data_IF_309639480821
#
_entry.id   IF_309639480821
#
_cell.length_a   1.000
_cell.length_b   1.000
_cell.length_c   1.000
_cell.angle_alpha   90.00
_cell.angle_beta   90.00
_cell.angle_gamma   90.00
#
_symmetry.space_group_name_H-M   'P 1'
#
loop_
_entity.id
_entity.type
_entity.pdbx_description
1 polymer ?
#
# COMPACT_ATOMS: atom_id res chain seq x y z
N UNK A 1 -23.77 3.91 -1.28
CA UNK A 1 -22.95 2.74 -1.38
C UNK A 1 -21.39 2.76 -1.59
N UNK A 2 -20.87 3.80 -2.32
CA UNK A 2 -19.33 3.75 -2.40
C UNK A 2 -18.25 4.14 -1.35
N UNK A 3 -19.59 5.14 -0.64
CA UNK A 3 -19.03 5.98 0.84
C UNK A 3 -19.19 4.81 1.43
N UNK A 4 -19.93 4.74 1.64
CA UNK A 4 -20.52 3.67 2.14
C UNK A 4 -19.71 2.08 2.84
N UNK A 5 -19.55 1.98 1.74
CA UNK A 5 -18.26 0.85 1.73
C UNK A 5 -17.02 0.97 1.97
N UNK A 6 -16.68 2.42 1.83
CA UNK A 6 -15.41 2.92 1.68
C UNK A 6 -14.90 2.82 3.58
N UNK A 7 -16.36 3.56 4.03
CA UNK A 7 -16.27 3.65 5.46
C UNK A 7 -16.39 2.48 6.04
N UNK A 8 -16.83 1.14 6.26
CA UNK A 8 -16.98 -0.12 6.24
C UNK A 8 -15.26 -0.56 6.47
N UNK A 9 -14.24 -0.42 5.25
CA UNK A 9 -14.03 -1.03 5.16
C UNK A 9 -12.70 0.15 6.13
N UNK A 10 -12.86 1.16 6.24
CA UNK A 10 -11.65 2.23 7.12
C UNK A 10 -11.82 1.69 8.32
N UNK A 11 -13.20 1.58 9.21
CA UNK A 11 -13.75 1.27 10.42
C UNK A 11 -12.87 -0.18 10.69
N UNK A 12 -13.15 -0.96 9.69
CA UNK A 12 -12.39 -2.78 9.94
C UNK A 12 -10.68 -2.32 10.11
N UNK A 13 -10.37 -1.60 9.34
CA UNK A 13 -9.21 -1.42 8.98
C UNK A 13 -8.83 -0.53 10.31
N UNK A 14 -9.17 0.64 10.68
CA UNK A 14 -9.18 0.40 12.45
C UNK A 14 -8.81 -0.35 13.95
N UNK A 15 -10.08 -1.06 13.54
CA UNK A 15 -10.07 -2.16 14.29
C UNK A 15 -9.06 -3.34 15.18
N UNK A 16 -8.09 -3.17 13.57
CA UNK A 16 -7.32 -4.36 13.55
C UNK A 16 -5.70 -4.07 14.44
N UNK A 17 -5.63 -4.72 15.51
CA UNK A 17 -3.91 -4.28 16.47
C UNK A 17 -2.65 -4.38 15.97
N UNK A 18 -3.22 -6.17 15.34
CA UNK A 18 -1.90 -6.11 14.08
C UNK A 18 -2.20 -6.98 13.06
N UNK A 19 -1.53 -6.97 12.43
CA UNK A 19 -1.34 -7.51 10.92
C UNK A 19 -0.65 -8.26 10.39
N UNK A 20 -1.13 -9.98 10.86
CA UNK A 20 -0.50 -11.12 10.81
C UNK A 20 -0.32 -11.49 9.40
N UNK A 21 -0.96 -11.01 8.31
CA UNK A 21 -0.54 -11.11 7.06
C UNK A 21 0.43 -10.64 6.43
N UNK A 22 1.51 -10.90 5.57
CA UNK A 22 2.43 -10.06 4.94
C UNK A 22 1.67 -8.97 4.37
N UNK A 23 2.49 -7.41 4.00
CA UNK A 23 2.38 -6.25 3.74
C UNK A 23 3.39 -6.04 2.34
N UNK A 24 2.89 -5.43 1.04
CA UNK A 24 3.79 -4.65 0.36
C UNK A 24 3.22 -3.38 0.30
N UNK A 25 4.20 -2.68 0.91
CA UNK A 25 3.61 -1.23 0.51
C UNK A 25 3.93 -0.83 -0.66
N UNK A 26 3.62 0.35 -1.00
CA UNK A 26 3.52 0.81 -2.56
C UNK A 26 3.79 2.22 -2.26
N UNK A 27 5.18 2.69 -2.48
CA UNK A 27 5.09 4.20 -2.27
C UNK A 27 5.57 5.13 -3.19
N UNK A 28 5.14 6.39 -2.89
CA UNK A 28 6.01 7.18 -4.21
C UNK A 28 7.52 7.72 -4.21
N UNK A 29 8.30 7.05 -4.93
CA UNK A 29 10.04 7.30 -5.05
C UNK A 29 10.59 8.73 -4.21
N UNK A 30 10.05 9.76 -4.43
CA UNK A 30 9.87 10.96 -4.13
C UNK A 30 9.01 11.01 -2.32
N UNK A 31 8.64 10.06 -1.83
CA UNK A 31 8.06 10.19 -0.30
C UNK A 31 9.03 10.04 0.07
N UNK A 32 8.87 10.50 1.68
CA UNK A 32 9.55 9.83 2.78
C UNK A 32 9.66 8.19 2.65
N UNK A 33 10.93 7.84 3.37
CA UNK A 33 10.83 6.58 3.73
C UNK A 33 10.34 6.20 5.11
N UNK A 34 9.91 6.55 6.12
CA UNK A 34 9.08 6.92 7.36
C UNK A 34 7.87 6.17 8.08
N UNK A 35 7.33 5.85 6.51
CA UNK A 35 5.86 4.73 6.57
C UNK A 35 6.26 3.45 7.05
N UNK A 36 7.65 2.83 6.49
CA UNK A 36 7.79 1.33 7.02
C UNK A 36 7.81 1.30 7.91
N UNK A 37 8.48 1.86 8.97
CA UNK A 37 9.23 1.90 10.13
C UNK A 37 8.01 2.13 11.34
N UNK A 38 6.59 2.50 10.86
CA UNK A 38 5.36 2.81 11.17
C UNK A 38 4.62 1.35 10.90
N UNK A 39 4.72 1.02 9.82
CA UNK A 39 3.97 -0.27 9.42
C UNK A 39 4.77 -1.27 10.08
N UNK A 40 5.87 -1.72 10.31
CA UNK A 40 6.35 -2.65 11.16
C UNK A 40 6.21 -3.12 12.35
N UNK A 41 5.56 -1.76 12.97
CA UNK A 41 5.36 -2.14 14.00
C UNK A 41 3.75 -2.33 14.72
N UNK A 42 2.72 -2.61 13.28
CA UNK A 42 1.72 -2.67 13.22
C UNK A 42 1.41 -3.79 12.54
N UNK A 43 2.21 -4.82 11.88
CA UNK A 43 2.32 -6.26 11.30
C UNK A 43 3.38 -6.94 12.12
N UNK A 44 2.86 -8.30 12.60
CA UNK A 44 3.82 -9.12 12.51
C UNK A 44 4.13 -10.28 11.45
N UNK A 45 3.72 -9.70 10.15
CA UNK A 45 3.95 -10.23 8.71
C UNK A 45 5.74 -9.68 8.65
N UNK A 46 5.69 -10.22 6.97
CA UNK A 46 6.90 -9.54 6.49
C UNK A 46 6.55 -8.06 5.86
N UNK A 47 6.75 -7.23 6.17
CA UNK A 47 6.40 -5.78 5.48
C UNK A 47 7.61 -5.06 4.62
N UNK A 48 7.34 -5.40 3.37
CA UNK A 48 8.41 -4.82 2.41
C UNK A 48 7.89 -3.69 1.56
N UNK A 49 8.31 -2.56 1.40
CA UNK A 49 8.18 -1.65 0.64
C UNK A 49 8.90 -1.73 -0.93
N UNK A 50 8.01 -1.42 -2.04
CA UNK A 50 8.01 -1.28 -3.14
C UNK A 50 8.55 0.80 -3.64
N UNK A 51 9.16 1.44 -4.59
CA UNK A 51 9.05 2.21 -5.20
C UNK A 51 8.31 2.35 -6.25
N UNK A 52 7.20 3.61 -6.40
CA UNK A 52 6.51 3.67 -7.71
C UNK A 52 6.99 4.92 -8.39
N UNK A 53 6.73 5.21 -9.52
CA UNK A 53 6.76 6.73 -10.06
C UNK A 53 6.35 8.00 -9.22
N UNK A 54 6.76 8.71 -8.92
CA UNK A 54 6.00 10.38 -7.97
C UNK A 54 5.89 9.97 -6.79
N UNK A 55 5.35 11.04 -6.11
CA UNK A 55 5.05 10.72 -4.47
C UNK A 55 3.09 10.18 -3.80
N UNK A 56 2.73 10.78 -3.21
CA UNK A 56 1.84 10.11 -2.27
C UNK A 56 0.20 10.79 -3.46
N UNK A 57 0.76 12.10 -4.30
CA UNK A 57 -0.49 12.94 -4.72
C UNK A 57 -0.32 12.62 -6.50
N UNK A 58 0.95 12.43 -6.92
CA UNK A 58 1.16 11.80 -8.65
C UNK A 58 1.18 11.03 -8.57
N UNK A 59 1.60 9.51 -8.02
CA UNK A 59 1.54 8.71 -8.47
C UNK A 59 0.33 7.38 -8.63
N UNK A 60 -0.94 8.01 -8.81
CA UNK A 60 -2.33 7.79 -9.46
C UNK A 60 -2.46 8.67 -10.54
N UNK A 61 -1.80 9.44 -11.13
CA UNK A 61 -1.95 10.00 -12.27
C UNK A 61 -1.88 9.03 -13.55
N UNK A 62 -2.61 10.23 -14.82
CA UNK A 62 -3.03 9.09 -15.61
C UNK A 62 -1.21 8.60 -16.00
N UNK A 63 -0.18 9.25 -16.37
CA UNK A 63 0.97 8.97 -16.61
C UNK A 63 1.80 7.44 -15.71
N UNK A 64 1.13 7.62 -14.35
CA UNK A 64 2.16 7.17 -13.72
C UNK A 64 1.03 5.85 -13.02
N UNK A 65 -0.14 5.50 -13.12
CA UNK A 65 -1.24 4.74 -12.90
C UNK A 65 -0.88 3.65 -13.88
N UNK A 66 -0.28 3.37 -14.67
CA UNK A 66 0.31 2.31 -15.78
C UNK A 66 1.49 1.64 -14.86
N UNK A 67 2.37 2.60 -14.46
CA UNK A 67 3.28 1.63 -13.99
C UNK A 67 3.14 0.95 -12.82
N UNK A 68 2.07 1.64 -12.27
CA UNK A 68 1.44 1.09 -10.44
C UNK A 68 1.17 -0.38 -11.27
N UNK A 69 -0.16 -0.20 -11.85
CA UNK A 69 -0.86 -1.94 -12.74
C UNK A 69 -0.10 -2.66 -12.49
N UNK A 70 1.09 -2.41 -13.56
CA UNK A 70 2.30 -3.86 -14.18
C UNK A 70 2.79 -3.39 -12.63
N UNK A 71 3.19 -3.19 -11.63
CA UNK A 71 3.92 -3.10 -10.28
C UNK A 71 3.15 -4.26 -9.41
N UNK A 72 1.88 -3.73 -9.29
CA UNK A 72 0.82 -4.49 -8.75
C UNK A 72 0.69 -5.81 -9.14
N UNK A 73 0.39 -6.16 -10.84
CA UNK A 73 0.50 -7.17 -11.51
C UNK A 73 1.47 -8.64 -10.91
N UNK A 74 3.00 -8.01 -10.92
CA UNK A 74 4.36 -8.66 -11.09
C UNK A 74 4.43 -9.09 -9.28
N UNK A 75 3.16 -8.04 -8.11
CA UNK A 75 3.41 -9.02 -7.17
C UNK A 75 2.82 -9.99 -7.25
N UNK A 76 1.37 -10.13 -7.77
CA UNK A 76 0.66 -11.24 -7.81
C UNK A 76 1.05 -12.45 -8.28
N UNK A 77 1.47 -12.39 -9.95
CA UNK A 77 2.23 -13.33 -10.83
C UNK A 77 3.28 -13.83 -9.96
N UNK A 78 3.54 -13.43 -8.59
CA UNK A 78 5.04 -14.16 -7.88
C UNK A 78 4.08 -14.37 -6.73
N UNK A 79 3.27 -14.32 -5.97
CA UNK A 79 1.98 -15.02 -5.44
C UNK A 79 2.86 -14.38 -3.97
N UNK A 80 3.07 -12.85 -3.92
CA UNK A 80 3.21 -11.76 -3.04
C UNK A 80 1.51 -11.19 -2.52
#
# INVERSE_FOLDING_TARGET
>A
MWQENYNALWEWGKSIDIIETPITLIQGKEDSDSSLSEWNKLTLGETRALKTLGNHYTMMNTSNIKFLGELVQSLIDQKI
#
